data_IF_700029441404
#
_entry.id   IF_700029441404
#
_cell.length_a   1.000
_cell.length_b   1.000
_cell.length_c   1.000
_cell.angle_alpha   90.00
_cell.angle_beta   90.00
_cell.angle_gamma   90.00
#
_symmetry.space_group_name_H-M   'P 1'
#
loop_
_entity.id
_entity.type
_entity.pdbx_description
1 polymer ?
#
# COMPACT_ATOMS: atom_id res chain seq x y z
N UNK A 1 -17.78 -4.06 2.17
CA UNK A 1 -17.96 -2.60 2.67
C UNK A 1 -18.91 -1.84 1.96
N UNK A 2 -19.56 -0.58 2.02
CA UNK A 2 -20.26 -0.03 0.98
C UNK A 2 -19.78 1.95 1.26
N UNK A 3 -19.42 2.11 0.62
CA UNK A 3 -18.62 3.71 0.70
C UNK A 3 -19.94 4.45 -0.39
N UNK A 4 -20.66 5.76 0.04
CA UNK A 4 -21.83 6.48 -0.69
C UNK A 4 -21.01 7.65 -0.72
N UNK A 5 -20.98 8.58 -1.74
CA UNK A 5 -20.80 9.98 -2.13
C UNK A 5 -21.97 10.59 -1.98
N UNK A 6 -22.30 11.74 -1.29
CA UNK A 6 -23.74 12.37 -2.08
C UNK A 6 -23.35 13.44 -2.79
N UNK A 7 -24.43 14.51 -2.94
CA UNK A 7 -24.25 15.21 -3.82
C UNK A 7 -23.46 16.71 -3.67
N UNK A 8 -23.58 17.00 -2.10
CA UNK A 8 -22.34 17.86 -1.53
C UNK A 8 -20.74 17.06 -1.03
N UNK A 9 -20.64 15.90 -2.00
CA UNK A 9 -19.42 15.25 -2.00
C UNK A 9 -18.88 14.69 -0.58
N UNK A 10 -19.66 14.66 0.43
CA UNK A 10 -19.62 13.81 1.65
C UNK A 10 -19.77 12.66 1.43
N UNK A 11 -19.07 11.68 2.02
CA UNK A 11 -18.79 10.50 2.54
C UNK A 11 -19.57 10.18 3.25
N UNK A 12 -20.20 8.98 3.14
CA UNK A 12 -20.91 8.03 4.21
C UNK A 12 -20.62 6.82 4.36
N UNK A 13 -20.50 5.93 5.22
CA UNK A 13 -19.97 4.60 5.04
C UNK A 13 -21.01 3.49 5.87
N UNK A 14 -21.35 2.47 5.72
CA UNK A 14 -21.90 1.46 5.96
C UNK A 14 -21.37 1.44 7.41
N UNK A 15 -20.02 0.30 7.39
CA UNK A 15 -19.38 0.25 8.35
C UNK A 15 -17.74 1.06 8.35
N UNK A 16 -17.04 0.98 9.60
CA UNK A 16 -15.64 1.65 9.30
C UNK A 16 -14.97 0.82 9.00
N UNK A 17 -15.09 -0.62 9.25
CA UNK A 17 -13.91 -1.61 9.30
C UNK A 17 -13.55 -1.96 7.21
N UNK A 18 -12.66 -1.32 7.30
CA UNK A 18 -12.05 -1.55 5.76
C UNK A 18 -11.40 -3.45 5.38
N UNK A 19 -10.60 -4.40 6.89
CA UNK A 19 -10.21 -5.26 7.03
C UNK A 19 -9.86 -5.41 7.65
N UNK A 20 -9.14 -6.42 7.97
CA UNK A 20 -7.84 -7.10 9.04
C UNK A 20 -6.38 -7.14 8.38
N UNK A 21 -5.32 -7.47 9.27
CA UNK A 21 -4.25 -6.83 8.86
C UNK A 21 -3.66 -8.24 8.45
N UNK A 22 -3.33 -8.15 7.19
CA UNK A 22 -2.62 -9.42 6.09
C UNK A 22 -3.66 -10.03 5.62
N UNK A 23 -5.02 -10.05 5.60
CA UNK A 23 -6.10 -10.46 4.95
C UNK A 23 -5.47 -10.62 3.41
N UNK A 24 -5.77 -11.54 2.68
CA UNK A 24 -5.19 -11.31 1.18
C UNK A 24 -6.74 -11.81 0.49
N UNK A 25 -7.72 -11.98 0.93
CA UNK A 25 -9.39 -12.12 0.06
C UNK A 25 -10.16 -11.36 1.19
N UNK A 26 -9.51 -9.92 1.08
CA UNK A 26 -10.56 -9.14 1.91
C UNK A 26 -11.84 -8.89 0.87
N UNK A 27 -12.61 -8.47 1.87
CA UNK A 27 -14.33 -8.53 0.83
C UNK A 27 -13.93 -7.06 0.56
N UNK A 28 -14.80 -7.68 -1.18
CA UNK A 28 -14.89 -5.76 -1.74
C UNK A 28 -15.51 -4.70 -1.03
N UNK A 29 -14.92 -3.32 -1.78
CA UNK A 29 -15.33 -1.96 -1.04
C UNK A 29 -16.04 -1.95 -2.30
N UNK A 30 -17.49 -1.56 -2.44
CA UNK A 30 -18.19 -1.24 -3.14
C UNK A 30 -18.29 0.58 -2.99
N UNK A 31 -18.27 1.37 -3.90
CA UNK A 31 -17.79 3.17 -4.00
C UNK A 31 -19.32 3.72 -4.96
N UNK A 32 -20.31 3.89 -4.07
CA UNK A 32 -21.32 4.91 -5.57
C UNK A 32 -21.19 6.12 -5.05
N UNK A 33 -22.11 6.58 -6.04
CA UNK A 33 -21.83 8.46 -6.32
C UNK A 33 -20.84 9.20 -7.15
N UNK A 34 -20.07 7.72 -7.65
CA UNK A 34 -18.63 8.45 -8.33
C UNK A 34 -19.10 9.40 -10.00
N UNK A 35 -20.04 10.76 -9.41
CA UNK A 35 -20.82 10.96 -10.64
C UNK A 35 -20.66 12.49 -11.32
N UNK A 36 -19.28 12.81 -10.47
CA UNK A 36 -18.73 14.25 -10.92
C UNK A 36 -18.72 14.36 -12.03
N UNK A 37 -19.55 15.56 -12.78
CA UNK A 37 -19.07 16.00 -14.27
C UNK A 37 -17.95 16.14 -14.49
N UNK A 38 -17.64 15.72 -15.70
CA UNK A 38 -15.88 15.85 -16.05
C UNK A 38 -14.69 14.85 -15.88
N UNK A 39 -15.51 14.03 -15.03
CA UNK A 39 -13.83 13.53 -14.11
C UNK A 39 -13.98 12.14 -14.91
N UNK A 40 -12.66 12.09 -15.16
CA UNK A 40 -12.12 10.67 -15.59
C UNK A 40 -12.11 9.62 -14.54
N UNK A 41 -11.28 10.06 -13.27
CA UNK A 41 -10.50 9.33 -12.55
C UNK A 41 -11.45 9.72 -11.24
N UNK A 42 -11.39 8.59 -10.20
CA UNK A 42 -11.37 9.03 -8.51
C UNK A 42 -10.61 8.00 -8.21
N UNK A 43 -9.98 8.59 -7.23
CA UNK A 43 -8.70 8.11 -6.22
C UNK A 43 -9.89 8.14 -4.95
N UNK A 44 -9.21 6.74 -4.33
CA UNK A 44 -9.02 7.13 -2.59
C UNK A 44 -7.52 6.92 -2.02
N UNK A 45 -7.59 7.69 -1.68
CA UNK A 45 -6.47 8.46 -0.50
C UNK A 45 -6.06 8.06 0.26
N UNK A 46 -5.34 7.09 1.31
CA UNK A 46 -5.08 6.51 2.12
C UNK A 46 -3.54 7.09 2.64
N UNK A 47 -4.08 7.48 4.21
CA UNK A 47 -2.87 7.95 5.01
C UNK A 47 -3.03 7.55 6.17
N UNK A 48 -1.52 6.90 6.69
CA UNK A 48 -1.68 5.83 8.25
C UNK A 48 -1.04 7.11 9.12
N UNK A 49 -0.48 8.42 8.91
CA UNK A 49 0.02 9.36 9.29
C UNK A 49 1.37 9.12 10.01
N UNK A 50 2.20 7.89 9.47
CA UNK A 50 3.27 7.73 9.47
C UNK A 50 3.93 7.99 8.62
N UNK A 51 3.59 8.44 7.38
CA UNK A 51 4.16 9.52 6.06
C UNK A 51 4.02 8.50 5.27
N UNK A 52 3.20 7.35 5.01
CA UNK A 52 2.88 6.61 4.30
C UNK A 52 1.60 6.56 3.72
N UNK A 53 1.56 7.10 2.31
CA UNK A 53 0.17 7.47 1.82
C UNK A 53 -0.08 6.11 0.66
N UNK A 54 -1.38 5.66 0.30
CA UNK A 54 -1.67 4.65 -0.76
C UNK A 54 -2.98 5.64 -1.46
N UNK A 55 -2.86 5.50 -2.99
CA UNK A 55 -3.66 5.88 -3.76
C UNK A 55 -4.74 4.59 -4.35
N UNK A 56 -5.13 5.01 -4.38
CA UNK A 56 -6.28 3.01 -4.88
C UNK A 56 -7.41 3.99 -6.05
N UNK A 57 -7.10 3.61 -7.17
CA UNK A 57 -7.96 3.54 -8.16
C UNK A 57 -9.61 2.60 -8.11
N UNK A 58 -10.50 3.80 -7.55
CA UNK A 58 -11.58 3.79 -7.59
C UNK A 58 -12.79 3.96 -8.58
N UNK A 59 -12.34 4.18 -9.84
CA UNK A 59 -13.88 4.64 -10.98
C UNK A 59 -14.16 3.90 -11.24
N UNK A 60 -13.58 2.50 -11.42
CA UNK A 60 -15.10 1.12 -11.54
C UNK A 60 -15.92 1.02 -10.53
N UNK A 61 -16.45 1.66 -9.45
CA UNK A 61 -17.18 1.70 -8.30
C UNK A 61 -16.91 0.41 -7.28
N UNK A 62 -16.07 0.14 -7.61
CA UNK A 62 -15.76 -1.53 -6.59
C UNK A 62 -14.20 -1.87 -6.93
N UNK A 63 -13.24 -1.96 -5.53
CA UNK A 63 -12.26 -1.95 -5.34
C UNK A 63 -12.01 -3.28 -3.89
N UNK A 64 -10.85 -3.97 -4.12
CA UNK A 64 -10.47 -5.28 -2.99
C UNK A 64 -9.18 -4.48 -2.31
N UNK A 65 -9.48 -4.54 -1.21
CA UNK A 65 -8.11 -4.32 -0.41
C UNK A 65 -6.97 -5.24 -0.26
N UNK A 66 -5.81 -4.73 -0.60
CA UNK A 66 -4.60 -5.88 -0.48
C UNK A 66 -4.17 -5.80 0.73
N UNK A 67 -3.56 -6.93 0.93
CA UNK A 67 -2.12 -6.97 2.33
C UNK A 67 -1.76 -5.68 2.27
N UNK A 68 -0.99 -4.89 1.08
CA UNK A 68 -0.57 -3.54 1.71
C UNK A 68 -1.13 -2.64 2.04
N UNK A 69 -2.24 -2.21 1.76
CA UNK A 69 -3.19 -1.62 2.78
C UNK A 69 -3.64 -2.03 3.88
N UNK A 70 -3.90 -3.74 4.05
CA UNK A 70 -4.49 -4.14 5.36
C UNK A 70 -2.78 -4.17 6.01
N UNK A 71 -1.89 -3.14 6.13
CA UNK A 71 -0.46 -3.56 6.67
C UNK A 71 -0.68 -3.37 8.11
N UNK A 72 -1.44 -2.54 8.89
CA UNK A 72 -1.18 -2.51 10.24
C UNK A 72 -2.91 -2.06 11.30
N UNK A 73 -2.91 -2.37 12.04
CA UNK A 73 -4.33 -2.51 12.64
C UNK A 73 -4.12 -1.15 13.43
N UNK A 74 -5.02 -0.33 13.12
CA UNK A 74 -5.05 1.09 13.25
C UNK A 74 -6.39 1.70 12.87
N UNK A 75 -6.72 2.95 13.09
CA UNK A 75 -7.53 4.07 12.16
C UNK A 75 -6.44 4.94 10.97
N UNK A 76 -6.95 4.67 10.24
CA UNK A 76 -6.37 5.13 8.67
C UNK A 76 -7.28 6.79 8.35
N UNK A 77 -6.63 7.37 7.80
CA UNK A 77 -7.59 9.29 6.91
C UNK A 77 -7.65 8.84 5.66
N UNK A 78 -9.29 9.09 5.43
CA UNK A 78 -9.21 8.43 3.53
C UNK A 78 -9.69 9.96 2.73
N UNK A 79 -9.43 10.01 1.79
CA UNK A 79 -9.85 11.41 0.99
C UNK A 79 -10.68 10.20 -0.33
N UNK A 80 -11.50 10.74 -0.56
CA UNK A 80 -11.61 10.58 -2.11
C UNK A 80 -11.92 11.83 -3.06
N UNK A 81 -10.96 11.55 -4.39
CA UNK A 81 -10.24 12.95 -5.04
C UNK A 81 -11.32 12.34 -6.73
N UNK A 82 -12.13 13.55 -7.13
CA UNK A 82 -12.38 13.36 -8.74
C UNK A 82 -11.64 14.07 -9.73
N UNK A 83 -11.01 13.31 -10.49
CA UNK A 83 -10.28 14.16 -11.14
C UNK A 83 -10.66 13.89 -12.55
N UNK A 84 -10.17 14.93 -13.58
CA UNK A 84 -10.31 15.18 -15.24
C UNK A 84 -8.64 15.30 -15.81
N UNK A 85 -8.73 14.01 -16.80
CA UNK A 85 -7.57 14.24 -17.80
C UNK A 85 -7.46 15.52 -18.63
N UNK A 86 -6.60 16.35 -18.55
CA UNK A 86 -6.40 17.64 -19.30
C UNK A 86 -4.85 17.38 -19.86
N UNK A 87 -5.19 17.12 -21.52
CA UNK A 87 -3.74 17.11 -21.91
C UNK A 87 -3.02 15.74 -21.44
N UNK A 88 -2.03 15.43 -20.34
CA UNK A 88 -1.36 14.89 -20.30
C UNK A 88 -1.69 14.16 -18.28
N UNK A 89 -1.70 15.08 -17.96
CA UNK A 89 -1.83 14.99 -16.13
C UNK A 89 -3.74 15.39 -16.02
N UNK A 90 -3.50 14.72 -14.82
CA UNK A 90 -4.95 14.45 -13.75
C UNK A 90 -4.80 15.87 -13.16
N UNK A 91 -6.06 16.73 -13.37
CA UNK A 91 -6.47 17.72 -12.52
C UNK A 91 -7.83 17.66 -11.60
N UNK A 92 -7.52 17.99 -10.62
CA UNK A 92 -8.50 17.90 -9.72
C UNK A 92 -9.94 18.67 -9.58
N UNK A 93 -10.97 18.16 -9.63
CA UNK A 93 -12.51 18.72 -9.63
C UNK A 93 -12.75 18.66 -8.18
N UNK A 94 -13.01 17.69 -7.76
CA UNK A 94 -13.64 17.41 -6.27
C UNK A 94 -13.31 16.79 -5.53
N UNK A 95 -12.84 17.03 -3.88
CA UNK A 95 -12.39 16.13 -2.62
C UNK A 95 -13.55 15.97 -1.93
N UNK A 96 -13.13 14.99 -1.45
CA UNK A 96 -14.51 14.51 -0.08
C UNK A 96 -13.77 15.36 1.47
N UNK A 97 -14.57 15.91 1.80
CA UNK A 97 -14.07 15.88 3.78
C UNK A 97 -13.27 14.28 3.69
N UNK A 98 -12.03 14.83 4.95
CA UNK A 98 -11.64 13.69 5.01
C UNK A 98 -12.51 12.84 6.45
N UNK A 99 -12.73 11.34 5.88
CA UNK A 99 -13.23 10.63 6.69
C UNK A 99 -11.82 9.14 7.36
N UNK A 100 -12.57 8.59 7.84
CA UNK A 100 -11.94 7.44 8.69
C UNK A 100 -12.29 5.71 8.61
N UNK A 101 -10.96 5.12 8.18
CA UNK A 101 -11.45 4.00 7.94
C UNK A 101 -10.45 3.40 9.24
N UNK A 102 -10.71 2.03 9.72
CA UNK A 102 -10.24 1.14 10.64
C UNK A 102 -9.76 -0.21 9.97
N UNK A 103 -8.37 -0.40 10.16
CA UNK A 103 -7.92 -1.64 10.09
C UNK A 103 -8.37 -2.69 11.05
N UNK A 104 -8.52 -3.63 11.32
CA UNK A 104 -8.59 -4.37 12.55
C UNK A 104 -7.11 -5.53 12.71
N UNK A 105 -7.03 -5.84 14.20
CA UNK A 105 -6.39 -7.01 14.25
C UNK A 105 -6.73 -8.31 13.40
N UNK A 106 -5.60 -8.80 13.10
CA UNK A 106 -5.86 -10.54 12.49
C UNK A 106 -6.12 -11.15 13.39
N UNK A 107 -6.85 -12.54 13.44
CA UNK A 107 -7.34 -13.31 13.92
C UNK A 107 -6.34 -14.43 14.26
N UNK A 108 -5.61 -14.66 14.81
CA UNK A 108 -4.65 -15.51 15.30
C UNK A 108 -3.07 -14.98 14.57
N UNK A 109 -1.81 -15.70 15.18
CA UNK A 109 -0.43 -15.22 14.81
C UNK A 109 0.18 -15.03 13.72
N UNK A 110 -0.51 -15.95 12.60
CA UNK A 110 0.16 -15.52 10.93
C UNK A 110 -0.27 -14.76 10.22
N UNK A 111 0.70 -13.48 10.57
CA UNK A 111 0.31 -12.48 10.04
C UNK A 111 1.41 -12.44 8.82
N UNK A 112 0.65 -12.96 7.34
CA UNK A 112 1.10 -13.17 6.09
C UNK A 112 1.75 -11.74 5.68
N UNK A 113 3.22 -11.93 5.74
CA UNK A 113 3.82 -10.24 5.24
C UNK A 113 3.02 -10.29 3.43
N UNK A 114 2.70 -8.95 3.13
CA UNK A 114 2.04 -8.60 1.53
C UNK A 114 3.46 -9.02 0.57
N UNK A 115 3.57 -9.68 -0.89
CA UNK A 115 3.88 -9.72 -1.43
C UNK A 115 5.32 -8.65 -1.53
N UNK A 116 4.63 -7.32 -1.66
CA UNK A 116 6.22 -6.54 -1.78
C UNK A 116 6.72 -6.07 -0.52
N UNK A 117 6.45 -6.74 1.26
CA UNK A 117 7.12 -6.53 1.94
C UNK A 117 8.09 -7.65 1.72
N UNK A 118 7.83 -9.22 1.23
CA UNK A 118 8.69 -10.60 0.98
C UNK A 118 9.63 -10.26 -0.28
N UNK A 119 9.40 -9.64 -1.06
CA UNK A 119 9.99 -8.68 -2.45
C UNK A 119 11.20 -7.90 -1.57
N UNK A 120 10.83 -7.03 -0.86
CA UNK A 120 11.82 -6.09 0.23
C UNK A 120 13.16 -6.30 0.48
N UNK A 121 12.17 -7.58 1.47
CA UNK A 121 12.88 -8.59 2.38
C UNK A 121 14.04 -9.26 1.61
N UNK A 122 13.54 -10.36 0.36
CA UNK A 122 14.22 -11.03 -0.12
C UNK A 122 15.36 -9.95 -0.87
N UNK A 123 15.28 -8.48 -1.26
CA UNK A 123 16.34 -8.35 -1.72
C UNK A 123 17.60 -7.86 -0.99
N UNK A 124 17.11 -7.19 0.21
CA UNK A 124 17.85 -7.11 1.14
C UNK A 124 18.59 -8.85 1.44
N UNK A 125 17.82 -9.64 1.69
CA UNK A 125 18.89 -11.25 1.75
C UNK A 125 19.99 -11.45 0.63
N UNK A 126 19.78 -10.97 -0.73
CA UNK A 126 20.06 -10.69 -1.79
C UNK A 126 21.63 -9.88 -1.48
N UNK A 127 21.48 -8.72 -1.30
CA UNK A 127 22.70 -7.98 -1.36
C UNK A 127 23.19 -7.94 -0.09
N UNK A 128 23.16 -9.13 0.78
CA UNK A 128 23.64 -9.23 2.05
C UNK A 128 24.57 -10.77 1.86
N UNK A 129 23.83 -11.37 0.54
CA UNK A 129 24.43 -12.72 0.27
C UNK A 129 25.90 -11.92 -0.65
N UNK A 130 25.29 -11.41 -1.98
CA UNK A 130 26.37 -10.56 -2.52
C UNK A 130 27.69 -9.81 -1.95
N UNK A 131 27.54 -9.18 -0.57
CA UNK A 131 28.66 -8.77 0.23
C UNK A 131 29.47 -9.78 1.04
N UNK A 132 28.49 -10.93 1.41
CA UNK A 132 29.42 -12.04 2.12
C UNK A 132 30.61 -12.53 1.08
N UNK A 133 29.82 -12.56 0.14
CA UNK A 133 30.57 -13.65 -1.27
C UNK A 133 31.64 -12.82 -1.09
N UNK A 134 31.82 -11.42 -1.29
CA UNK A 134 33.35 -10.61 -1.75
C UNK A 134 33.95 -10.39 -0.64
N UNK A 135 33.19 -10.29 0.43
CA UNK A 135 34.28 -10.21 1.70
C UNK A 135 34.80 -11.93 1.77
N UNK A 136 34.45 -12.70 1.36
CA UNK A 136 34.83 -14.19 1.60
C UNK A 136 36.03 -14.55 0.47
N UNK A 137 35.93 -13.88 -0.88
CA UNK A 137 37.31 -13.64 -2.37
C UNK A 137 38.43 -12.48 -1.38
N UNK A 138 38.06 -11.42 -0.55
CA UNK A 138 38.63 -11.36 -0.05
C UNK A 138 39.72 -11.66 0.50
N UNK A 139 39.18 -12.22 1.81
CA UNK A 139 39.73 -13.50 2.72
C UNK A 139 40.56 -14.25 2.15
N UNK A 140 40.11 -15.33 1.24
CA UNK A 140 41.02 -15.85 0.40
C UNK A 140 41.91 -15.70 0.19
N UNK A 141 41.82 -14.03 -0.81
CA UNK A 141 43.16 -13.53 -1.04
C UNK A 141 43.71 -13.22 -0.56
N UNK A 142 43.78 -12.74 0.54
CA UNK A 142 44.16 -12.40 1.85
C UNK A 142 45.37 -13.80 2.48
N UNK A 143 44.82 -15.06 2.46
CA UNK A 143 45.05 -16.17 3.02
C UNK A 143 46.07 -16.45 2.25
N UNK A 144 45.68 -16.58 0.94
CA UNK A 144 46.80 -16.68 -0.13
C UNK A 144 48.17 -15.76 -0.37
N UNK A 145 48.10 -14.75 0.11
CA UNK A 145 49.12 -14.02 0.26
C UNK A 145 50.07 -14.15 1.28
N UNK A 146 49.36 -14.13 2.53
CA UNK A 146 49.92 -14.71 3.63
C UNK A 146 50.71 -16.12 3.39
N UNK A 147 50.00 -16.66 2.65
CA UNK A 147 50.98 -18.44 2.62
C UNK A 147 52.23 -18.45 1.37
N UNK A 148 51.92 -17.20 0.84
CA UNK A 148 53.67 -17.27 -0.33
C UNK A 148 54.31 -16.11 0.24
N UNK A 149 53.38 -15.13 1.29
CA UNK A 149 54.66 -14.30 1.99
C UNK A 149 55.61 -15.34 3.08
N UNK A 150 54.96 -16.46 3.42
CA UNK A 150 55.69 -17.45 4.33
C UNK A 150 56.71 -18.45 3.71
N UNK A 151 56.46 -18.64 2.59
CA UNK A 151 57.50 -19.29 1.69
C UNK A 151 58.75 -19.11 1.21
#
# INVERSE_FOLDING_TARGET
>A
MHIKINEDYNVVVNTALLGYVGETNARPVSVEGLAVDGADRYILTIDYGDGVQYEVDITGGQWTPTADILRSAQTVSCQICAKKLSGNEYILLKKSRIFRLRIGAAIGDTAIPSPSVAADALDKIDAIGRQAHADMQTAVTAAETATTAAE
#
